data_IF_788616444542
#
_entry.id   IF_788616444542
#
_cell.length_a   1.000
_cell.length_b   1.000
_cell.length_c   1.000
_cell.angle_alpha   90.00
_cell.angle_beta   90.00
_cell.angle_gamma   90.00
#
_symmetry.space_group_name_H-M   'P 1'
#
loop_
_entity.id
_entity.type
_entity.pdbx_description
1 polymer ?
#
# COMPACT_ATOMS: atom_id res chain seq x y z
N UNK A 1 14.65 11.52 -13.93
CA UNK A 1 16.17 10.98 -13.38
C UNK A 1 15.56 9.91 -12.56
N UNK A 2 16.57 8.93 -13.09
CA UNK A 2 16.51 7.34 -12.33
C UNK A 2 16.89 7.36 -11.25
N UNK A 3 16.06 8.18 -9.89
CA UNK A 3 16.78 8.16 -8.54
C UNK A 3 16.17 6.91 -8.18
N UNK A 4 15.01 6.48 -9.22
CA UNK A 4 14.78 5.06 -8.44
C UNK A 4 15.50 3.89 -8.84
N UNK A 5 15.56 3.51 -9.83
CA UNK A 5 16.80 2.43 -10.77
C UNK A 5 17.56 1.55 -9.71
N UNK A 6 18.20 2.64 -8.79
CA UNK A 6 19.39 1.61 -8.51
C UNK A 6 19.20 1.29 -6.88
N UNK A 7 17.80 1.29 -6.33
CA UNK A 7 17.56 0.38 -4.70
C UNK A 7 16.59 -0.64 -5.16
N UNK A 8 17.02 -2.02 -4.59
CA UNK A 8 16.63 -2.80 -4.69
C UNK A 8 15.56 -3.40 -4.69
N UNK A 9 15.39 -4.42 -4.69
CA UNK A 9 13.66 -4.99 -4.63
C UNK A 9 13.25 -4.94 -2.84
N UNK A 10 13.58 -3.89 -2.05
CA UNK A 10 12.91 -3.53 -1.27
C UNK A 10 11.63 -2.27 -1.61
N UNK A 11 12.44 -1.63 -2.41
CA UNK A 11 12.34 -0.46 -3.04
C UNK A 11 10.89 -0.23 -3.91
N UNK A 12 10.33 -1.74 -4.41
CA UNK A 12 9.87 -1.83 -5.69
C UNK A 12 7.91 -2.33 -4.48
N UNK A 13 8.91 -3.11 -3.44
CA UNK A 13 7.14 -3.31 -2.27
C UNK A 13 6.65 -1.75 -1.45
N UNK A 14 7.80 -1.13 -1.43
CA UNK A 14 7.19 0.32 -1.04
C UNK A 14 6.54 1.33 -2.11
N UNK A 15 6.54 0.58 -3.08
CA UNK A 15 6.01 1.70 -4.52
C UNK A 15 4.66 0.78 -4.30
N UNK A 16 4.49 -0.37 -4.11
CA UNK A 16 3.29 -0.91 -4.42
C UNK A 16 1.96 -0.82 -3.63
N UNK A 17 2.54 0.32 -2.41
CA UNK A 17 1.39 1.08 -1.62
C UNK A 17 1.10 2.04 -1.60
N UNK A 18 1.94 2.97 -3.04
CA UNK A 18 1.03 4.18 -3.10
C UNK A 18 0.20 4.51 -3.91
N UNK A 19 -0.57 5.28 -4.11
CA UNK A 19 -1.64 5.66 -5.30
C UNK A 19 -1.32 6.77 -6.29
N UNK A 20 -0.12 7.32 -6.09
CA UNK A 20 0.34 8.32 -7.41
C UNK A 20 0.88 7.66 -8.84
N UNK A 21 1.23 6.48 -8.35
CA UNK A 21 2.19 5.83 -9.72
C UNK A 21 1.36 4.84 -9.99
N UNK A 22 -0.20 4.72 -10.05
CA UNK A 22 -0.98 3.84 -10.55
C UNK A 22 -2.27 4.72 -11.31
N UNK A 23 -3.16 3.92 -12.00
CA UNK A 23 -3.97 4.45 -12.73
C UNK A 23 -5.09 3.35 -12.37
N UNK A 24 -6.35 3.90 -11.66
CA UNK A 24 -7.67 2.91 -11.46
C UNK A 24 -8.69 2.90 -12.27
N UNK A 25 -9.28 1.92 -12.57
CA UNK A 25 -10.89 1.80 -13.30
C UNK A 25 -11.76 2.67 -12.34
N UNK A 26 -12.37 3.35 -12.38
CA UNK A 26 -13.23 4.53 -12.11
C UNK A 26 -14.97 3.73 -12.07
N UNK A 27 -14.72 3.02 -12.89
CA UNK A 27 -16.12 1.97 -12.73
C UNK A 27 -16.21 1.20 -11.64
N UNK A 28 -14.84 0.73 -10.82
CA UNK A 28 -14.57 -0.20 -10.53
C UNK A 28 -14.77 0.36 -8.80
N UNK A 29 -14.51 1.87 -8.86
CA UNK A 29 -14.77 2.46 -7.79
C UNK A 29 -15.55 3.16 -7.24
N UNK A 30 -16.39 3.58 -8.55
CA UNK A 30 -17.81 3.29 -8.26
C UNK A 30 -19.25 2.73 -7.85
N UNK A 31 -18.87 1.29 -8.55
CA UNK A 31 -19.60 0.25 -7.83
C UNK A 31 -19.21 0.02 -6.42
N UNK A 32 -18.00 -0.06 -5.95
CA UNK A 32 -17.69 -0.50 -4.61
C UNK A 32 -17.12 0.54 -3.71
N UNK A 33 -18.47 1.27 -2.74
CA UNK A 33 -18.24 2.10 -1.74
C UNK A 33 -17.08 2.03 -0.95
N UNK A 34 -16.67 0.74 -0.58
CA UNK A 34 -15.92 0.37 0.42
C UNK A 34 -14.32 0.15 -0.19
N UNK A 35 -14.32 0.83 -1.56
CA UNK A 35 -12.72 1.13 -1.64
C UNK A 35 -13.06 2.75 -2.12
N UNK A 36 -12.47 2.92 -0.60
CA UNK A 36 -12.04 4.23 -0.13
C UNK A 36 -10.87 4.46 0.55
N UNK A 37 -10.36 5.58 0.62
CA UNK A 37 -9.47 5.90 1.58
C UNK A 37 -9.58 6.46 2.95
N UNK A 38 -9.46 5.65 4.23
CA UNK A 38 -9.71 5.55 5.30
C UNK A 38 -9.68 7.14 6.07
N UNK A 39 -10.52 7.57 6.16
CA UNK A 39 -10.07 9.17 7.19
C UNK A 39 -9.37 9.04 8.62
N UNK A 40 -9.87 7.63 9.05
CA UNK A 40 -9.15 7.08 10.18
C UNK A 40 -7.91 7.27 9.95
N UNK A 41 -7.04 6.33 9.06
CA UNK A 41 -5.39 6.47 9.69
C UNK A 41 -5.41 8.12 8.54
N UNK A 42 -4.22 8.59 9.65
CA UNK A 42 -3.23 10.05 9.56
C UNK A 42 -2.12 9.23 8.19
N UNK A 43 -2.29 7.83 8.26
CA UNK A 43 -0.59 7.47 7.48
C UNK A 43 -0.68 6.07 6.93
N UNK A 44 -0.81 5.43 5.97
CA UNK A 44 -0.65 4.66 5.04
C UNK A 44 -2.27 4.65 3.92
N UNK A 45 -2.96 5.57 4.45
CA UNK A 45 -4.27 5.50 3.68
C UNK A 45 -4.19 5.10 2.16
N UNK A 46 -3.57 5.65 1.28
CA UNK A 46 -2.86 4.79 0.35
C UNK A 46 -2.99 3.17 -0.08
N UNK A 47 -2.48 2.71 0.78
CA UNK A 47 -2.24 1.06 0.90
C UNK A 47 -3.17 0.49 1.33
N UNK A 48 -4.28 1.34 2.25
CA UNK A 48 -5.74 0.45 2.52
C UNK A 48 -6.51 0.82 1.57
N UNK A 49 -6.24 1.75 0.59
CA UNK A 49 -6.59 1.79 -0.96
C UNK A 49 -6.69 1.01 -2.03
N UNK A 50 -5.66 0.75 -1.86
CA UNK A 50 -4.78 -0.49 -2.48
C UNK A 50 -5.51 -1.98 -2.66
N UNK A 51 -5.57 -2.13 -1.24
CA UNK A 51 -5.98 -3.66 -0.68
C UNK A 51 -7.73 -3.65 -1.10
N UNK A 52 -8.06 -2.76 -0.57
CA UNK A 52 -9.92 -2.78 -0.90
C UNK A 52 -10.19 -2.50 -2.57
N UNK A 53 -9.04 -1.57 -3.50
CA UNK A 53 -9.58 -2.03 -5.11
C UNK A 53 -8.95 -3.40 -5.25
N UNK A 54 -7.87 -3.89 -4.73
CA UNK A 54 -7.38 -5.21 -5.56
C UNK A 54 -8.26 -5.77 -5.56
N UNK A 55 -9.19 -6.59 -4.33
CA UNK A 55 -10.67 -7.05 -3.78
C UNK A 55 -11.02 -7.18 -5.43
N UNK A 56 -11.21 -6.11 -5.95
CA UNK A 56 -12.09 -6.44 -7.52
C UNK A 56 -11.50 -6.65 -8.43
N UNK A 57 -10.39 -6.09 -8.39
CA UNK A 57 -9.39 -6.11 -9.68
C UNK A 57 -9.10 -7.36 -10.26
N UNK A 58 -9.89 -7.34 -11.13
CA UNK A 58 -9.26 -8.83 -12.47
C UNK A 58 -8.01 -8.88 -13.36
N UNK A 59 -7.96 -7.50 -13.53
CA UNK A 59 -6.69 -7.56 -14.38
C UNK A 59 -5.54 -6.37 -13.90
N UNK A 60 -4.11 -6.83 -14.31
CA UNK A 60 -3.24 -5.45 -13.85
C UNK A 60 -2.17 -5.64 -15.45
N UNK A 61 -1.87 -4.36 -15.12
CA UNK A 61 -0.92 -3.88 -16.68
C UNK A 61 0.35 -2.90 -15.80
N UNK A 62 1.57 -3.19 -16.25
CA UNK A 62 2.34 -2.33 -15.62
C UNK A 62 3.26 -1.87 -17.03
N UNK A 63 2.79 0.03 -16.54
CA UNK A 63 3.75 0.29 -17.64
C UNK A 63 5.44 0.73 -17.19
N UNK A 64 6.30 0.70 -18.77
CA UNK A 64 7.53 1.21 -18.18
C UNK A 64 7.40 2.81 -18.35
N UNK A 65 6.67 3.26 -18.87
CA UNK A 65 6.95 4.75 -18.99
C UNK A 65 6.72 5.73 -17.76
N UNK A 66 7.14 6.33 -17.21
CA UNK A 66 6.99 7.37 -15.93
C UNK A 66 6.37 8.22 -15.79
N UNK A 67 4.95 8.09 -14.90
CA UNK A 67 4.15 9.12 -15.55
C UNK A 67 3.47 10.39 -14.07
N UNK A 68 4.46 10.50 -13.58
CA UNK A 68 4.47 11.14 -11.81
C UNK A 68 5.63 11.29 -11.87
N UNK A 69 6.11 13.05 -11.57
CA UNK A 69 7.05 13.47 -10.81
C UNK A 69 7.08 13.58 -9.33
N UNK A 70 8.04 12.93 -8.29
CA UNK A 70 7.47 12.99 -7.33
C UNK A 70 8.63 14.38 -6.38
N UNK A 71 8.07 15.29 -5.99
CA UNK A 71 8.96 16.10 -5.27
C UNK A 71 8.86 16.12 -3.94
N UNK A 72 9.90 16.63 -3.17
CA UNK A 72 10.57 16.25 -1.94
C UNK A 72 9.79 17.63 -1.42
N UNK A 73 8.92 17.28 -0.23
CA UNK A 73 8.62 18.46 0.75
C UNK A 73 9.16 17.92 2.00
N UNK A 74 9.68 19.01 2.43
CA UNK A 74 10.56 18.72 4.22
C UNK A 74 9.33 18.89 5.00
N UNK A 75 8.60 19.66 4.94
CA UNK A 75 7.12 20.11 5.54
C UNK A 75 5.97 18.94 5.32
N UNK A 76 6.05 17.54 4.47
CA UNK A 76 5.41 16.51 4.57
C UNK A 76 5.64 15.69 5.96
N UNK A 77 3.53 15.51 5.97
CA UNK A 77 3.43 14.61 7.21
C UNK A 77 3.95 13.38 7.39
N UNK A 78 4.79 13.12 6.37
CA UNK A 78 5.88 11.83 6.33
C UNK A 78 6.61 11.58 7.30
N UNK A 79 7.38 12.91 7.85
CA UNK A 79 8.67 13.54 8.49
C UNK A 79 7.96 13.89 9.77
N UNK A 80 6.82 13.63 10.56
CA UNK A 80 6.58 14.11 11.98
C UNK A 80 5.47 13.04 12.46
N UNK A 81 5.66 11.85 11.91
CA UNK A 81 4.73 10.71 12.18
C UNK A 81 5.01 10.53 13.88
N UNK A 82 4.22 10.22 14.50
CA UNK A 82 3.93 9.56 15.70
C UNK A 82 4.11 8.08 15.94
N UNK A 83 5.19 7.12 16.31
CA UNK A 83 5.78 6.28 16.60
C UNK A 83 4.45 5.19 17.16
N UNK A 84 3.41 5.58 18.01
CA UNK A 84 2.70 4.88 18.60
C UNK A 84 1.34 4.68 17.81
N UNK A 85 1.36 6.13 16.64
CA UNK A 85 0.01 6.11 15.97
C UNK A 85 0.67 5.26 14.68
N UNK A 86 2.12 5.29 14.38
CA UNK A 86 2.77 4.17 12.99
C UNK A 86 2.23 2.87 13.49
N UNK A 87 2.73 2.43 15.37
CA UNK A 87 2.65 1.08 15.05
C UNK A 87 0.84 0.58 15.07
N UNK A 88 0.21 1.40 15.68
CA UNK A 88 -1.32 0.99 15.75
C UNK A 88 -2.09 0.64 14.08
N UNK A 89 -1.21 1.70 13.73
CA UNK A 89 -1.79 1.59 11.92
C UNK A 89 -1.31 0.57 11.08
N UNK A 90 -0.12 0.07 11.08
CA UNK A 90 0.39 -1.00 11.03
C UNK A 90 0.05 -2.45 11.56
N UNK A 91 -0.48 -2.74 12.63
CA UNK A 91 -1.49 -3.71 12.93
C UNK A 91 -2.98 -3.76 12.64
N UNK A 92 -3.45 -2.24 12.09
CA UNK A 92 -4.75 -2.38 11.77
C UNK A 92 -4.47 -2.87 10.23
N UNK A 93 -4.05 -2.39 9.55
CA UNK A 93 -3.79 -2.98 8.24
C UNK A 93 -3.23 -4.65 8.04
N UNK A 94 -2.14 -5.13 9.01
CA UNK A 94 -2.25 -6.24 8.82
C UNK A 94 -3.13 -7.25 9.20
N UNK A 95 -4.02 -6.95 10.03
CA UNK A 95 -5.17 -7.42 10.33
C UNK A 95 -6.14 -7.60 8.99
N UNK A 96 -6.42 -6.00 8.59
CA UNK A 96 -7.07 -6.25 6.98
C UNK A 96 -6.32 -6.93 6.36
N UNK A 97 -4.86 -6.79 6.24
CA UNK A 97 -4.21 -8.06 5.03
C UNK A 97 -4.80 -9.49 5.27
N UNK A 98 -4.70 -9.58 6.16
CA UNK A 98 -5.09 -10.77 6.94
C UNK A 98 -6.48 -11.81 6.76
N UNK A 99 -7.03 -10.69 6.59
CA UNK A 99 -8.74 -11.02 5.84
C UNK A 99 -8.55 -11.07 4.89
N UNK A 100 -8.54 -10.48 4.02
CA UNK A 100 -8.34 -10.10 2.63
C UNK A 100 -7.61 -11.31 2.07
N UNK A 101 -6.49 -11.68 3.00
CA UNK A 101 -6.02 -13.32 2.01
C UNK A 101 -6.45 -14.22 2.40
N UNK A 102 -7.26 -14.59 3.59
CA UNK A 102 -7.93 -15.82 3.86
C UNK A 102 -9.81 -15.40 2.92
N UNK A 103 -10.04 -14.21 2.81
CA UNK A 103 -10.96 -14.22 1.85
C UNK A 103 -10.88 -14.83 0.33
N UNK A 104 -9.38 -14.46 -0.05
CA UNK A 104 -9.11 -14.86 -1.37
C UNK A 104 -8.34 -16.00 -1.31
N UNK A 105 -8.38 -16.79 -0.05
CA UNK A 105 -8.32 -18.74 0.20
C UNK A 105 -6.64 -18.37 -0.25
N UNK A 106 -5.92 -17.12 -0.11
CA UNK A 106 -4.23 -17.19 -0.37
C UNK A 106 -3.82 -17.09 1.27
N UNK A 107 -4.38 -17.05 2.41
CA UNK A 107 -3.56 -16.94 3.70
C UNK A 107 -2.27 -18.46 4.34
N UNK A 108 -2.96 -19.15 3.81
CA UNK A 108 -1.98 -20.17 4.56
C UNK A 108 -0.88 -20.36 3.87
N UNK A 109 -0.80 -20.25 2.35
CA UNK A 109 0.23 -20.12 1.89
C UNK A 109 1.60 -18.79 1.89
N UNK A 110 0.88 -17.49 2.75
CA UNK A 110 1.52 -16.59 2.75
C UNK A 110 1.57 -16.07 3.88
N UNK A 111 1.12 -16.30 4.98
CA UNK A 111 1.29 -16.06 6.22
C UNK A 111 2.16 -15.88 7.17
N UNK A 112 3.55 -16.38 6.60
CA UNK A 112 5.31 -16.35 6.93
C UNK A 112 5.54 -15.03 5.96
N UNK A 113 5.14 -14.77 4.27
CA UNK A 113 5.87 -13.68 4.22
C UNK A 113 4.84 -12.19 4.55
N UNK A 114 3.67 -12.25 5.12
CA UNK A 114 2.52 -11.08 5.39
C UNK A 114 3.08 -10.95 6.76
N UNK A 115 3.42 -12.04 8.02
CA UNK A 115 3.53 -11.60 9.11
C UNK A 115 5.73 -11.36 9.11
N UNK A 116 6.46 -11.34 8.38
CA UNK A 116 7.60 -11.02 8.17
C UNK A 116 7.92 -9.68 7.02
N UNK A 117 6.74 -8.92 6.59
CA UNK A 117 6.74 -8.19 5.51
C UNK A 117 6.52 -6.91 6.72
N UNK A 118 5.25 -7.05 7.94
CA UNK A 118 4.63 -5.97 8.73
C UNK A 118 6.32 -5.97 9.59
N UNK A 119 6.78 -7.16 10.34
CA UNK A 119 7.72 -7.27 11.27
C UNK A 119 8.69 -6.53 10.78
N UNK A 120 9.59 -6.83 9.28
CA UNK A 120 10.99 -6.26 9.31
C UNK A 120 10.58 -4.87 8.73
N UNK A 121 9.79 -4.31 8.16
CA UNK A 121 9.25 -2.86 8.04
C UNK A 121 9.62 -2.38 9.46
N UNK A 122 9.37 -3.04 10.85
CA UNK A 122 9.78 -2.42 12.09
C UNK A 122 11.27 -2.68 12.61
N UNK A 123 11.93 -3.36 11.61
CA UNK A 123 13.71 -3.39 11.98
C UNK A 123 14.32 -2.04 10.79
N UNK A 124 13.68 -1.55 10.00
CA UNK A 124 14.10 -0.55 9.22
C UNK A 124 13.43 0.62 9.53
#
# INVERSE_FOLDING_TARGET
RDYYASRGLGDVYKRQGVMWNKLYRADLVRQHPDVACSEELDYSEDFYFNLSFIRYAERFYALSTPIYNYVQNPDSLVHNLNPVKVLATRWELLTYYKDLYRDLGLYEDNKYRLNRYFFGIAES
#
